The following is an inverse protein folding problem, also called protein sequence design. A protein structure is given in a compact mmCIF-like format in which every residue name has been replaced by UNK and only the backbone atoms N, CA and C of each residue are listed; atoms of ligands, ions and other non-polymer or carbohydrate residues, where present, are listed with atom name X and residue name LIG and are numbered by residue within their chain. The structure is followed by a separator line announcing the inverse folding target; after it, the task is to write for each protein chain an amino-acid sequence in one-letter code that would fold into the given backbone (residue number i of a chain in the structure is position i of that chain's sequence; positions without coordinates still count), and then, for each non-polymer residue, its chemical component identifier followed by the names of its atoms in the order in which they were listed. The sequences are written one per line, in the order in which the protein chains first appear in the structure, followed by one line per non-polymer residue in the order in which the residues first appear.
data_IF_401208619754
#
_entry.id   IF_401208619754
#
_cell.length_a   1.000
_cell.length_b   1.000
_cell.length_c   1.000
_cell.angle_alpha   90.00
_cell.angle_beta   90.00
_cell.angle_gamma   90.00
#
_symmetry.space_group_name_H-M   'P 1'
#
loop_
_entity.id
_entity.type
_entity.pdbx_description
1 polymer ?
#
# COMPACT_ATOMS: atom_id res chain seq x y z
N UNK A 1 -8.41 28.88 6.72
CA UNK A 1 -8.56 27.33 6.64
C UNK A 1 -9.42 27.26 5.28
N UNK A 2 -8.86 26.74 3.62
CA UNK A 2 -10.35 26.62 2.82
C UNK A 2 -11.01 25.70 3.31
N UNK A 3 -12.45 26.13 2.63
CA UNK A 3 -13.86 24.80 2.53
C UNK A 3 -13.04 23.70 2.12
N UNK A 4 -12.38 23.16 1.54
CA UNK A 4 -12.14 21.76 1.41
C UNK A 4 -10.94 21.42 2.29
N UNK A 5 -10.42 21.85 3.08
CA UNK A 5 -9.46 21.63 4.37
C UNK A 5 -10.50 21.35 5.38
N UNK A 6 -11.49 21.89 5.14
CA UNK A 6 -12.37 21.76 6.45
C UNK A 6 -13.43 20.53 6.48
N UNK A 7 -13.70 20.42 5.08
CA UNK A 7 -14.61 19.09 4.39
C UNK A 7 -14.09 17.79 4.75
N UNK A 8 -12.52 18.08 4.51
CA UNK A 8 -11.64 17.18 5.05
C UNK A 8 -11.28 16.46 6.08
N UNK A 9 -11.20 17.66 7.08
CA UNK A 9 -10.86 17.34 8.21
C UNK A 9 -12.83 17.02 9.14
N UNK A 10 -13.81 17.40 8.91
CA UNK A 10 -14.98 16.87 8.96
C UNK A 10 -15.07 15.75 8.54
N UNK A 11 -14.42 15.07 7.30
CA UNK A 11 -14.29 13.73 6.85
C UNK A 11 -13.44 13.17 7.96
N UNK A 12 -12.80 13.25 8.43
CA UNK A 12 -11.44 12.45 9.15
C UNK A 12 -11.93 11.97 10.62
N UNK A 13 -12.39 13.79 11.12
CA UNK A 13 -13.06 13.87 12.20
C UNK A 13 -14.55 12.91 12.37
N UNK A 14 -15.53 12.58 11.39
CA UNK A 14 -16.30 11.58 11.44
C UNK A 14 -16.08 10.18 11.64
N UNK A 15 -15.13 9.47 11.21
CA UNK A 15 -14.47 8.42 11.14
C UNK A 15 -14.11 7.88 12.51
N UNK A 16 -14.10 8.64 13.38
CA UNK A 16 -13.33 8.56 14.88
C UNK A 16 -14.68 7.98 15.62
N UNK A 17 -14.43 7.13 16.09
CA UNK A 17 -15.38 6.36 17.46
C UNK A 17 -15.90 7.09 18.58
N UNK A 18 -16.68 6.71 19.17
CA UNK A 18 -16.83 7.66 20.74
C UNK A 18 -15.45 6.96 21.76
N UNK A 19 -15.71 5.94 21.54
CA UNK A 19 -14.24 5.29 22.30
C UNK A 19 -12.92 6.26 22.09
N UNK A 20 -12.55 6.31 20.82
CA UNK A 20 -11.14 6.87 20.24
C UNK A 20 -11.43 8.72 20.32
N UNK A 21 -12.47 9.37 20.24
CA UNK A 21 -12.92 10.85 20.84
C UNK A 21 -12.59 10.69 22.12
N UNK A 22 -13.30 10.06 23.05
CA UNK A 22 -13.51 9.73 24.73
C UNK A 22 -11.65 9.91 24.99
N UNK A 23 -10.71 9.16 24.06
CA UNK A 23 -9.11 9.75 24.26
C UNK A 23 -8.77 10.64 24.23
N UNK A 24 -9.11 11.32 23.17
CA UNK A 24 -8.50 12.56 22.75
C UNK A 24 -8.14 12.47 21.08
N UNK A 25 -8.81 11.67 20.70
CA UNK A 25 -8.66 11.48 18.89
C UNK A 25 -9.24 11.94 18.54
N UNK A 26 -8.99 13.20 17.68
CA UNK A 26 -9.46 13.99 16.46
C UNK A 26 -9.57 13.97 14.84
N UNK A 27 -8.78 12.24 14.69
CA UNK A 27 -9.22 12.76 13.44
C UNK A 27 -8.50 10.90 13.04
N UNK A 28 -8.93 10.31 11.86
CA UNK A 28 -8.63 8.89 11.72
C UNK A 28 -8.15 8.80 10.25
N UNK A 29 -6.99 8.60 9.51
CA UNK A 29 -6.47 8.32 8.62
C UNK A 29 -6.92 6.94 8.02
N UNK A 30 -6.91 5.96 8.83
CA UNK A 30 -6.32 4.34 8.80
C UNK A 30 -7.99 3.99 9.17
N UNK A 31 -8.59 3.14 8.05
CA UNK A 31 -9.87 1.88 8.41
C UNK A 31 -9.11 1.25 9.64
N UNK A 32 -9.96 0.73 10.45
CA UNK A 32 -9.24 -0.37 11.43
C UNK A 32 -9.68 -1.93 10.93
N UNK A 33 -8.91 -2.08 9.78
CA UNK A 33 -9.13 -3.08 8.49
C UNK A 33 -7.28 -3.26 8.08
N UNK A 34 -7.51 -4.70 8.07
CA UNK A 34 -5.97 -5.04 7.41
C UNK A 34 -6.22 -6.38 6.27
N UNK A 35 -5.66 -6.58 5.33
CA UNK A 35 -5.79 -8.47 4.88
C UNK A 35 -4.85 -8.98 5.12
N UNK A 36 -4.42 -9.66 6.56
CA UNK A 36 -3.01 -10.28 6.87
C UNK A 36 -2.94 -11.66 6.37
N UNK A 37 -2.54 -12.68 5.64
CA UNK A 37 -2.43 -13.80 5.17
C UNK A 37 -0.99 -14.35 5.12
N UNK A 38 -1.25 -15.17 6.02
CA UNK A 38 0.29 -16.19 6.18
C UNK A 38 0.68 -16.65 4.65
N UNK A 39 1.97 -16.56 3.94
CA UNK A 39 2.34 -17.18 3.02
C UNK A 39 3.48 -18.46 3.12
N UNK A 40 2.85 -19.58 2.70
CA UNK A 40 3.59 -21.06 3.37
C UNK A 40 4.38 -21.65 2.28
N UNK A 41 3.95 -21.17 0.75
CA UNK A 41 4.36 -21.57 -0.19
C UNK A 41 4.68 -20.28 -1.41
N UNK A 42 6.19 -21.21 -2.33
CA UNK A 42 6.28 -19.93 -3.73
C UNK A 42 5.03 -19.83 -4.61
N UNK A 43 4.45 -20.56 -4.94
CA UNK A 43 3.37 -20.58 -5.44
C UNK A 43 2.34 -19.39 -4.97
N UNK A 44 1.72 -19.02 -4.03
CA UNK A 44 1.13 -18.09 -3.02
C UNK A 44 2.35 -16.93 -2.59
N UNK A 45 2.83 -17.23 -2.98
CA UNK A 45 4.10 -15.99 -2.60
C UNK A 45 3.96 -14.89 -4.38
N UNK A 46 4.58 -15.92 -5.15
CA UNK A 46 4.35 -15.68 -6.61
C UNK A 46 2.92 -14.55 -6.89
N UNK A 47 1.83 -15.58 -6.21
CA UNK A 47 1.18 -14.86 -6.92
C UNK A 47 0.40 -13.51 -6.32
N UNK A 48 0.56 -13.32 -5.08
CA UNK A 48 0.80 -12.09 -4.07
C UNK A 48 1.36 -11.35 -4.88
N UNK A 49 2.70 -11.46 -5.10
CA UNK A 49 4.13 -10.52 -5.90
C UNK A 49 3.61 -10.28 -6.76
N UNK A 50 2.65 -11.02 -7.92
CA UNK A 50 1.88 -10.93 -9.26
C UNK A 50 0.58 -8.99 -8.65
N UNK A 51 -0.08 -9.78 -7.96
CA UNK A 51 -1.10 -8.82 -7.88
C UNK A 51 -0.55 -7.67 -7.66
N UNK A 52 0.33 -7.35 -6.20
CA UNK A 52 0.70 -6.07 -6.01
C UNK A 52 1.33 -5.05 -7.04
N UNK A 53 2.51 -5.93 -8.27
CA UNK A 53 3.55 -5.40 -8.90
C UNK A 53 2.20 -4.60 -9.93
N UNK A 54 1.03 -5.72 -10.12
CA UNK A 54 0.09 -5.16 -11.20
C UNK A 54 -0.96 -4.35 -10.91
N UNK A 55 -1.01 -3.98 -9.54
CA UNK A 55 -2.05 -2.77 -9.01
C UNK A 55 -2.19 -1.93 -9.17
N UNK A 56 -1.27 -1.30 -9.48
CA UNK A 56 -1.09 0.46 -9.98
C UNK A 56 -1.33 0.17 -11.63
N UNK A 57 -1.42 -0.48 -12.40
CA UNK A 57 -2.12 -0.71 -13.45
C UNK A 57 -3.51 -1.48 -13.99
N UNK A 58 -3.88 -1.55 -13.04
CA UNK A 58 -4.94 -3.12 -12.85
C UNK A 58 -6.32 -2.25 -12.05
N UNK A 59 -6.87 -2.58 -12.91
CA UNK A 59 -8.73 -2.07 -11.87
C UNK A 59 -9.15 -0.61 -12.08
N UNK A 60 -9.44 -0.04 -11.30
CA UNK A 60 -9.54 1.71 -11.14
C UNK A 60 -8.37 1.99 -11.10
N UNK A 61 -7.56 1.55 -10.84
CA UNK A 61 -5.85 2.20 -10.69
C UNK A 61 -5.49 2.43 -11.95
N UNK A 62 -4.99 3.33 -12.90
CA UNK A 62 -4.18 3.74 -13.50
C UNK A 62 -2.99 4.95 -13.63
N UNK A 63 -2.04 4.40 -12.38
CA UNK A 63 -0.81 5.34 -11.69
C UNK A 63 0.41 5.54 -13.13
N UNK A 64 0.31 4.24 -13.64
CA UNK A 64 1.48 4.31 -14.48
C UNK A 64 1.28 3.00 -15.68
N UNK A 65 1.78 3.69 -16.78
CA UNK A 65 1.23 2.47 -18.12
C UNK A 65 1.84 0.90 -17.44
N UNK A 66 3.14 0.84 -17.77
CA UNK A 66 4.00 -0.34 -17.21
C UNK A 66 3.98 -0.38 -15.47
N UNK A 67 3.50 -1.59 -15.28
CA UNK A 67 3.58 -2.06 -13.65
C UNK A 67 4.74 -1.98 -13.13
N UNK A 68 6.17 -2.39 -13.93
CA UNK A 68 7.78 -1.74 -13.64
C UNK A 68 7.74 -0.21 -13.25
N UNK A 69 7.31 0.51 -14.21
CA UNK A 69 7.43 2.21 -14.13
C UNK A 69 7.10 2.58 -12.66
N UNK A 70 6.35 2.24 -12.44
CA UNK A 70 5.39 2.80 -10.79
C UNK A 70 6.77 2.28 -9.74
N UNK A 71 7.35 4.32 -9.55
CA UNK A 71 8.00 3.73 -8.83
C UNK A 71 8.11 3.78 -6.82
N UNK A 72 6.94 3.52 -6.56
CA UNK A 72 6.48 3.33 -5.47
C UNK A 72 6.41 1.36 -5.19
N UNK A 73 7.11 0.89 -6.01
CA UNK A 73 6.69 -0.45 -6.31
C UNK A 73 8.17 -1.09 -6.19
N UNK A 74 8.23 -2.21 -6.20
CA UNK A 74 9.48 -3.60 -6.16
C UNK A 74 9.76 -3.63 -7.51
N UNK A 75 8.39 -3.65 -8.58
CA UNK A 75 8.10 -4.56 -9.79
C UNK A 75 9.25 -4.29 -10.24
N UNK A 76 9.86 -3.39 -10.42
CA UNK A 76 11.25 -2.95 -11.74
C UNK A 76 12.31 -4.18 -10.96
N UNK A 77 12.32 -4.02 -9.45
CA UNK A 77 13.64 -4.74 -8.99
C UNK A 77 13.65 -6.02 -9.54
N UNK A 78 12.56 -7.38 -9.35
CA UNK A 78 12.31 -8.62 -9.93
C UNK A 78 12.31 -8.76 -10.97
N UNK A 79 11.96 -8.12 -12.19
CA UNK A 79 11.39 -8.34 -13.47
C UNK A 79 12.52 -7.39 -14.41
N UNK A 80 13.13 -6.29 -13.62
CA UNK A 80 14.38 -5.47 -14.36
C UNK A 80 15.67 -5.73 -14.15
N UNK A 81 15.39 -6.45 -12.69
CA UNK A 81 17.14 -6.34 -12.21
C UNK A 81 17.20 -4.63 -11.54
N UNK A 82 16.25 -4.20 -11.97
CA UNK A 82 16.78 -2.10 -11.66
C UNK A 82 16.54 -1.87 -10.31
N UNK A 83 17.64 -1.56 -9.83
CA UNK A 83 17.41 -1.48 -7.97
C UNK A 83 16.69 0.35 -8.01
N UNK A 84 15.89 -0.09 -6.81
CA UNK A 84 15.23 1.57 -6.56
C UNK A 84 16.46 2.77 -6.06
N UNK A 85 16.00 3.94 -6.55
CA UNK A 85 16.86 5.00 -6.54
C UNK A 85 16.86 5.50 -5.06
N UNK A 86 15.80 5.26 -4.28
CA UNK A 86 16.44 5.79 -3.14
C UNK A 86 16.07 5.12 -1.64
N UNK A 87 15.97 3.42 -2.02
CA UNK A 87 15.82 1.97 -1.08
C UNK A 87 16.43 1.11 -1.58
N UNK A 88 17.46 0.11 -0.80
CA UNK A 88 17.92 -1.04 -1.23
C UNK A 88 16.88 -1.79 -0.51
N UNK A 89 16.01 -2.63 -1.54
CA UNK A 89 15.27 -3.68 -1.39
C UNK A 89 15.95 -5.05 -0.50
N UNK A 90 15.34 -5.46 0.05
CA UNK A 90 15.28 -6.82 0.65
C UNK A 90 14.73 -7.93 -0.43
N UNK A 91 15.83 -8.94 -0.69
CA UNK A 91 14.90 -9.70 -1.93
C UNK A 91 14.52 -11.31 -0.87
N UNK A 92 13.28 -11.54 -1.44
CA UNK A 92 12.92 -12.38 -0.85
C UNK A 92 13.71 -13.61 -0.69
N UNK A 93 13.94 -14.03 -1.91
CA UNK A 93 14.94 -15.16 -2.59
C UNK A 93 16.08 -15.51 -1.09
N UNK A 94 16.65 -14.16 -0.77
CA UNK A 94 17.88 -14.42 0.37
C UNK A 94 17.26 -14.78 1.56
N UNK A 95 15.63 -15.13 2.21
CA UNK A 95 15.24 -15.36 3.23
C UNK A 95 14.31 -16.73 2.74
N UNK A 96 13.87 -17.32 2.14
CA UNK A 96 13.42 -18.36 1.38
C UNK A 96 13.96 -19.37 1.43
N UNK A 97 13.67 -20.70 2.19
CA UNK A 97 14.51 -21.72 2.21
C UNK A 97 13.36 -23.13 1.68
#
# INVERSE_FOLDING_TARGET
MNRETRELLETLSSACTEKEKAKGQLHKAFEPSFDAKPVYTLEFLHQKLDYIHHNPVSGKWHLCIEFTDYEHSSAAFYELEKPHAFVAIADYRDYWF
#
